data_IF_502706556500
#
_entry.id   IF_502706556500
#
_cell.length_a   1.000
_cell.length_b   1.000
_cell.length_c   1.000
_cell.angle_alpha   90.00
_cell.angle_beta   90.00
_cell.angle_gamma   90.00
#
_symmetry.space_group_name_H-M   'P 1'
#
loop_
_entity.id
_entity.type
_entity.pdbx_description
1 polymer ?
#
# COMPACT_ATOMS: atom_id res chain seq x y z
N UNK A 1 -28.95 9.06 40.95
CA UNK A 1 -28.73 7.54 40.01
C UNK A 1 -29.11 8.22 38.62
N UNK A 2 -27.73 9.05 37.91
CA UNK A 2 -26.81 7.62 37.49
C UNK A 2 -27.40 6.94 36.03
N UNK A 3 -27.94 7.39 34.95
CA UNK A 3 -27.07 6.28 33.99
C UNK A 3 -27.03 7.38 32.68
N UNK A 4 -25.61 7.64 32.89
CA UNK A 4 -24.66 8.26 31.85
C UNK A 4 -25.09 7.21 30.22
N UNK A 5 -25.41 8.34 29.61
CA UNK A 5 -25.57 7.73 28.23
C UNK A 5 -24.02 8.02 27.39
N UNK A 6 -23.57 6.93 27.38
CA UNK A 6 -21.96 6.91 27.20
C UNK A 6 -21.85 7.15 25.79
N UNK A 7 -21.40 8.32 25.38
CA UNK A 7 -21.45 9.30 24.20
C UNK A 7 -20.65 8.04 23.24
N UNK A 8 -21.13 7.89 22.51
CA UNK A 8 -20.88 7.13 21.21
C UNK A 8 -19.59 8.38 20.62
N UNK A 9 -18.65 7.74 21.04
CA UNK A 9 -17.27 8.27 20.70
C UNK A 9 -17.22 8.33 18.96
N UNK A 10 -17.53 9.17 18.31
CA UNK A 10 -17.66 9.55 16.99
C UNK A 10 -15.44 10.15 16.40
N UNK A 11 -14.80 9.52 17.36
CA UNK A 11 -14.00 9.77 16.51
C UNK A 11 -13.51 8.56 15.74
N UNK A 12 -12.95 9.33 14.67
CA UNK A 12 -12.44 9.35 12.73
C UNK A 12 -12.66 7.76 12.93
N UNK A 13 -13.90 7.58 11.56
CA UNK A 13 -14.05 6.12 10.97
C UNK A 13 -13.28 5.42 10.00
N UNK A 14 -12.08 5.69 10.65
CA UNK A 14 -11.19 4.86 9.84
C UNK A 14 -10.68 3.71 10.78
N UNK A 15 -10.55 2.73 9.28
CA UNK A 15 -10.53 1.34 9.91
C UNK A 15 -8.86 0.50 10.37
N UNK A 16 -8.80 0.15 11.77
CA UNK A 16 -7.67 -0.29 11.85
C UNK A 16 -6.37 -0.17 10.79
N UNK A 17 -5.46 0.52 10.92
CA UNK A 17 -4.65 0.78 9.85
C UNK A 17 -3.07 0.56 10.23
N UNK A 18 -1.97 -0.03 9.69
CA UNK A 18 -1.04 -0.07 10.31
C UNK A 18 0.46 0.37 8.97
N UNK A 19 0.76 1.46 9.16
CA UNK A 19 1.34 1.86 8.01
C UNK A 19 2.81 1.03 8.16
N UNK A 20 3.36 0.67 9.03
CA UNK A 20 4.65 -0.37 9.10
C UNK A 20 4.25 -1.65 8.16
N UNK A 21 3.18 -2.32 8.18
CA UNK A 21 2.45 -3.49 7.44
C UNK A 21 2.67 -3.22 6.01
N UNK A 22 2.12 -1.86 5.63
CA UNK A 22 2.22 -1.30 4.56
C UNK A 22 3.72 -1.30 3.90
N UNK A 23 4.31 -0.42 4.61
CA UNK A 23 6.03 -0.49 4.30
C UNK A 23 6.60 -2.10 4.16
N UNK A 24 6.21 -2.73 4.74
CA UNK A 24 6.58 -4.26 5.04
C UNK A 24 6.51 -5.27 3.91
N UNK A 25 5.11 -5.24 3.56
CA UNK A 25 4.05 -5.38 1.65
C UNK A 25 5.26 -4.80 0.93
N UNK A 26 5.59 -3.48 0.70
CA UNK A 26 6.13 -2.56 -0.75
C UNK A 26 7.74 -3.19 -0.38
N UNK A 27 8.40 -3.97 0.65
CA UNK A 27 9.68 -3.79 0.52
C UNK A 27 9.70 -5.58 0.56
N UNK A 28 8.83 -6.58 0.91
CA UNK A 28 8.91 -7.51 0.33
C UNK A 28 8.68 -7.55 -1.01
N UNK A 29 7.84 -7.10 -1.84
CA UNK A 29 7.63 -6.80 -3.20
C UNK A 29 9.07 -6.25 -4.04
N UNK A 30 9.83 -5.61 -3.47
CA UNK A 30 11.26 -5.18 -3.46
C UNK A 30 11.99 -6.25 -3.59
N UNK A 31 12.04 -7.14 -2.72
CA UNK A 31 12.73 -8.33 -2.54
C UNK A 31 12.93 -9.38 -3.03
N UNK A 32 11.55 -10.00 -3.59
CA UNK A 32 11.31 -11.15 -4.04
C UNK A 32 9.90 -10.70 -5.42
N UNK A 33 10.23 -11.50 -6.65
CA UNK A 33 8.64 -11.50 -7.12
C UNK A 33 7.61 -12.38 -6.83
N UNK A 34 8.14 -13.36 -6.46
CA UNK A 34 7.10 -14.45 -5.33
C UNK A 34 6.44 -13.77 -4.70
N UNK A 35 6.67 -12.46 -3.80
CA UNK A 35 6.41 -12.02 -2.95
C UNK A 35 5.10 -10.97 -4.24
N UNK A 36 5.31 -10.85 -4.80
CA UNK A 36 4.62 -9.35 -5.70
C UNK A 36 3.25 -10.78 -6.50
N UNK A 37 3.65 -11.48 -6.72
CA UNK A 37 2.71 -12.82 -7.41
C UNK A 37 1.41 -12.85 -5.74
N UNK A 38 2.21 -13.45 -4.91
CA UNK A 38 1.46 -13.79 -3.57
C UNK A 38 0.57 -12.29 -3.29
N UNK A 39 0.92 -11.22 -2.72
CA UNK A 39 0.41 -10.13 -2.63
C UNK A 39 -0.57 -9.96 -3.35
N UNK A 40 -0.57 -9.53 -5.16
CA UNK A 40 -1.49 -9.10 -5.68
C UNK A 40 -2.94 -10.22 -5.68
N UNK A 41 -2.61 -11.40 -5.20
CA UNK A 41 -3.44 -12.03 -5.03
C UNK A 41 -4.66 -11.59 -3.75
N UNK A 42 -4.44 -11.00 -2.92
CA UNK A 42 -4.94 -10.68 -1.80
C UNK A 42 -4.95 -9.35 -1.25
N UNK A 43 -4.19 -8.25 -2.32
CA UNK A 43 -4.65 -6.81 -2.14
C UNK A 43 -4.81 -6.11 -3.39
N UNK A 44 -5.55 -5.25 -3.17
CA UNK A 44 -5.99 -4.44 -4.41
C UNK A 44 -5.07 -2.80 -4.25
N UNK A 45 -4.83 -1.76 -4.70
CA UNK A 45 -4.40 -0.63 -4.47
C UNK A 45 -5.00 0.23 -3.54
N UNK A 46 -6.31 -0.13 -3.77
CA UNK A 46 -7.25 0.12 -2.36
C UNK A 46 -7.13 -0.03 -1.32
N UNK A 47 -6.52 -1.48 -1.16
CA UNK A 47 -6.53 -1.41 0.32
C UNK A 47 -5.53 -0.70 1.38
N UNK A 48 -4.71 -0.24 0.43
CA UNK A 48 -3.29 0.94 1.26
C UNK A 48 -4.13 2.02 1.78
N UNK A 49 -4.05 2.55 3.06
CA UNK A 49 -4.20 3.91 4.07
C UNK A 49 -3.62 4.87 3.25
N UNK A 50 -2.41 4.76 3.14
CA UNK A 50 -1.50 5.38 2.67
C UNK A 50 -1.88 5.63 1.06
N UNK A 51 -2.40 6.73 0.43
CA UNK A 51 -2.40 6.96 -0.90
C UNK A 51 -0.73 6.87 -1.87
N UNK A 52 0.11 7.34 -1.25
CA UNK A 52 1.51 7.38 -1.47
C UNK A 52 1.67 5.72 -1.90
N UNK A 53 1.53 4.96 -0.98
CA UNK A 53 1.92 3.43 -0.89
C UNK A 53 0.88 2.63 -1.87
N UNK A 54 -0.10 3.32 -2.35
CA UNK A 54 -1.42 2.48 -2.99
C UNK A 54 -0.44 2.84 -4.80
N UNK A 55 0.24 4.32 -4.45
CA UNK A 55 0.54 4.57 -5.83
C UNK A 55 1.54 4.16 -6.25
N UNK A 56 3.22 3.47 -5.07
CA UNK A 56 4.05 2.77 -4.65
C UNK A 56 4.03 1.70 -5.60
N UNK A 57 3.06 0.93 -4.81
CA UNK A 57 1.96 -0.56 -5.03
C UNK A 57 1.64 -0.74 -6.69
N UNK A 58 0.72 -0.06 -7.15
CA UNK A 58 0.47 0.40 -8.68
C UNK A 58 1.62 0.54 -9.58
N UNK A 59 2.52 1.28 -9.09
CA UNK A 59 3.70 1.17 -10.03
C UNK A 59 4.43 -0.19 -10.24
N UNK A 60 4.58 -0.75 -8.94
CA UNK A 60 4.76 -1.97 -8.66
C UNK A 60 4.31 -3.38 -9.90
N UNK A 61 3.14 -3.07 -9.91
CA UNK A 61 2.23 -4.16 -10.56
C UNK A 61 2.66 -3.87 -11.83
N UNK A 62 2.37 -2.77 -12.28
CA UNK A 62 2.90 -2.22 -13.69
C UNK A 62 4.23 -2.39 -13.90
N UNK A 63 5.54 -2.50 -13.53
CA UNK A 63 6.45 -3.16 -14.25
C UNK A 63 6.58 -4.51 -14.01
N UNK A 64 5.88 -5.02 -12.93
CA UNK A 64 5.88 -6.30 -12.91
C UNK A 64 5.06 -7.00 -14.46
N UNK A 65 3.75 -6.81 -14.70
CA UNK A 65 3.20 -6.80 -15.67
C UNK A 65 4.18 -6.86 -17.30
N UNK A 66 4.88 -5.78 -16.84
CA UNK A 66 5.49 -5.46 -18.07
C UNK A 66 6.68 -6.75 -18.23
N UNK A 67 7.28 -7.23 -17.26
CA UNK A 67 8.42 -8.04 -17.55
C UNK A 67 9.61 -6.95 -16.90
N UNK A 68 9.52 -5.83 -16.14
CA UNK A 68 10.74 -5.11 -15.69
C UNK A 68 10.60 -5.46 -14.60
N UNK A 69 11.81 -5.02 -13.90
CA UNK A 69 12.38 -5.39 -12.72
C UNK A 69 11.68 -4.27 -11.65
N UNK A 70 11.14 -5.30 -10.67
CA UNK A 70 10.32 -4.03 -9.59
C UNK A 70 11.63 -3.94 -8.60
N UNK A 71 12.51 -2.79 -8.71
CA UNK A 71 13.56 -2.35 -8.02
C UNK A 71 13.41 -0.88 -7.40
N UNK A 72 14.42 -0.57 -6.26
CA UNK A 72 14.40 0.54 -6.15
C UNK A 72 14.38 1.89 -7.36
N UNK A 73 15.00 1.34 -8.35
CA UNK A 73 15.72 2.49 -9.21
C UNK A 73 14.86 2.53 -10.52
N UNK A 74 14.33 0.96 -10.88
CA UNK A 74 13.42 0.93 -11.61
C UNK A 74 12.11 1.90 -11.43
N UNK A 75 11.84 1.05 -10.25
CA UNK A 75 10.48 2.08 -9.44
C UNK A 75 10.27 3.61 -9.24
N UNK A 76 11.35 4.34 -8.99
CA UNK A 76 11.61 5.68 -9.07
C UNK A 76 11.60 6.38 -10.23
N UNK A 77 12.33 5.63 -10.97
CA UNK A 77 12.24 6.09 -12.22
C UNK A 77 10.96 6.13 -13.26
N UNK A 78 9.86 5.19 -12.89
CA UNK A 78 8.57 5.02 -13.13
C UNK A 78 7.87 6.00 -12.42
N UNK A 79 7.59 6.28 -11.31
CA UNK A 79 7.13 7.65 -10.38
C UNK A 79 7.38 8.67 -10.66
N UNK A 80 8.71 8.96 -11.41
CA UNK A 80 8.75 10.09 -11.82
C UNK A 80 8.49 10.48 -12.78
N UNK A 81 8.47 9.63 -14.12
CA UNK A 81 7.52 9.37 -15.60
C UNK A 81 6.36 9.91 -15.20
N UNK A 82 6.05 9.33 -14.44
CA UNK A 82 4.31 9.79 -13.73
C UNK A 82 4.10 10.82 -13.15
N UNK A 83 5.02 11.25 -12.98
CA UNK A 83 4.91 12.70 -12.36
C UNK A 83 4.22 12.32 -10.44
N UNK A 84 4.79 11.24 -9.64
CA UNK A 84 4.53 10.95 -8.64
C UNK A 84 5.52 10.55 -7.70
N UNK A 85 6.60 11.09 -8.23
CA UNK A 85 7.41 11.67 -7.28
C UNK A 85 8.75 12.89 -7.49
#
# INVERSE_FOLDING_TARGET
>A
MSTVVQAFDRHDQLPPHSIEAEQSVLGSMLLSQDAIIDVSEILEPEDFYKEAHAIIYRAALQLFASGEPVDPVTLSETLRAQGNL
#
